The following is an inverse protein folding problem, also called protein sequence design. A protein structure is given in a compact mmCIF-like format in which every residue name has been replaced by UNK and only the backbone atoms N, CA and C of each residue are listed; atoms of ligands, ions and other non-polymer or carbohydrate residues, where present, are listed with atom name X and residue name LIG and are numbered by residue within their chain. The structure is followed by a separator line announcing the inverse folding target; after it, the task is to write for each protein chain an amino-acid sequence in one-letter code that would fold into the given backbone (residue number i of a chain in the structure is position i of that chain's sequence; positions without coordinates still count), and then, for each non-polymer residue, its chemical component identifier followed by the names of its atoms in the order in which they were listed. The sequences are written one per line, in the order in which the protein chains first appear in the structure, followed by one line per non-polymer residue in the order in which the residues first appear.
data_IF_795670829156
#
_entry.id   IF_795670829156
#
_cell.length_a   1.000
_cell.length_b   1.000
_cell.length_c   1.000
_cell.angle_alpha   90.00
_cell.angle_beta   90.00
_cell.angle_gamma   90.00
#
_symmetry.space_group_name_H-M   'P 1'
#
loop_
_entity.id
_entity.type
_entity.pdbx_description
1 polymer ?
#
# COMPACT_ATOMS: atom_id res chain seq x y z
N UNK A 1 2.25 -17.78 -72.33
CA UNK A 1 1.58 -17.31 -71.17
C UNK A 1 0.84 -18.23 -69.74
N UNK A 2 0.64 -19.84 -70.62
CA UNK A 2 0.03 -21.16 -69.84
C UNK A 2 1.33 -21.39 -68.82
N UNK A 3 2.50 -21.61 -68.80
CA UNK A 3 3.68 -22.14 -68.92
C UNK A 3 3.96 -21.21 -67.46
N UNK A 4 3.99 -19.98 -67.18
CA UNK A 4 4.85 -18.48 -67.06
C UNK A 4 3.52 -19.04 -65.35
N UNK A 5 2.44 -18.85 -66.16
CA UNK A 5 0.99 -18.81 -65.24
C UNK A 5 1.34 -20.22 -64.01
N UNK A 6 1.57 -21.19 -64.63
CA UNK A 6 1.95 -22.39 -63.67
C UNK A 6 3.02 -22.23 -62.93
N UNK A 7 4.20 -21.61 -63.19
CA UNK A 7 5.18 -21.18 -62.50
C UNK A 7 4.71 -20.32 -61.28
N UNK A 8 4.33 -19.63 -61.49
CA UNK A 8 3.75 -18.19 -60.54
C UNK A 8 2.54 -18.67 -59.69
N UNK A 9 1.67 -20.06 -60.12
CA UNK A 9 0.94 -20.65 -58.97
C UNK A 9 1.67 -21.81 -58.02
N UNK A 10 2.66 -21.81 -58.81
CA UNK A 10 3.39 -22.99 -57.53
C UNK A 10 4.25 -21.77 -56.63
N UNK A 11 4.86 -20.93 -56.97
CA UNK A 11 5.81 -20.47 -55.98
C UNK A 11 4.49 -19.61 -54.95
N UNK A 12 3.19 -18.69 -55.52
CA UNK A 12 2.78 -18.80 -54.30
C UNK A 12 2.17 -19.59 -53.48
N UNK A 13 1.99 -20.94 -54.00
CA UNK A 13 1.46 -22.16 -53.28
C UNK A 13 2.86 -22.57 -51.73
N UNK A 14 4.20 -21.98 -52.35
CA UNK A 14 4.96 -22.48 -51.71
C UNK A 14 5.39 -21.25 -50.61
N UNK A 15 5.00 -19.91 -51.21
CA UNK A 15 4.95 -19.20 -49.90
C UNK A 15 3.78 -19.45 -48.78
N UNK A 16 2.83 -19.80 -49.49
CA UNK A 16 1.54 -20.01 -48.76
C UNK A 16 2.19 -21.12 -47.50
N UNK A 17 2.87 -22.46 -47.48
CA UNK A 17 3.26 -23.20 -46.66
C UNK A 17 4.17 -22.41 -45.62
N UNK A 18 4.91 -21.44 -45.99
CA UNK A 18 6.07 -20.96 -45.04
C UNK A 18 5.01 -19.91 -43.59
N UNK A 19 4.11 -19.37 -43.92
CA UNK A 19 4.14 -18.24 -43.03
C UNK A 19 2.77 -19.13 -42.11
N UNK A 20 2.93 -19.98 -41.32
CA UNK A 20 2.60 -20.38 -40.49
C UNK A 20 3.80 -20.96 -39.68
N UNK A 21 4.29 -20.29 -38.79
CA UNK A 21 4.89 -20.47 -37.47
C UNK A 21 4.09 -20.03 -36.89
N UNK A 22 3.48 -21.10 -35.85
CA UNK A 22 2.71 -20.85 -34.57
C UNK A 22 3.42 -19.85 -33.39
N UNK A 23 3.09 -18.10 -33.52
CA UNK A 23 3.76 -17.57 -32.67
C UNK A 23 3.48 -18.16 -30.95
N UNK A 24 4.55 -18.77 -30.82
CA UNK A 24 4.40 -19.40 -29.64
C UNK A 24 4.16 -18.23 -28.22
N UNK A 25 2.54 -18.50 -28.05
CA UNK A 25 1.95 -17.40 -27.18
C UNK A 25 2.13 -18.17 -25.88
N UNK A 26 2.89 -19.21 -25.77
CA UNK A 26 3.20 -20.00 -24.57
C UNK A 26 4.07 -19.72 -23.71
N UNK A 27 4.44 -18.97 -22.14
CA UNK A 27 4.98 -18.82 -20.99
C UNK A 27 5.36 -17.15 -21.32
N UNK A 28 4.74 -16.34 -21.69
CA UNK A 28 4.82 -14.78 -22.02
C UNK A 28 4.69 -14.26 -20.67
N UNK A 29 3.85 -15.15 -19.72
CA UNK A 29 3.88 -14.16 -18.08
C UNK A 29 4.59 -14.57 -17.60
N UNK A 30 5.41 -14.16 -16.77
CA UNK A 30 6.16 -14.02 -15.34
C UNK A 30 5.33 -13.52 -14.26
N UNK A 31 5.16 -14.42 -13.24
CA UNK A 31 5.38 -13.83 -11.66
C UNK A 31 6.11 -13.53 -11.12
N UNK A 32 5.63 -12.02 -10.72
CA UNK A 32 6.62 -10.95 -9.74
C UNK A 32 6.15 -10.95 -8.51
N UNK A 33 7.16 -10.78 -7.80
CA UNK A 33 7.13 -10.49 -6.22
C UNK A 33 7.48 -9.38 -5.42
N UNK A 34 6.74 -8.44 -4.99
CA UNK A 34 6.50 -7.58 -4.61
C UNK A 34 7.55 -7.04 -3.45
N UNK A 35 7.94 -5.99 -2.82
CA UNK A 35 8.50 -6.04 -1.59
C UNK A 35 7.34 -6.39 -0.72
N UNK A 36 7.66 -6.80 0.61
CA UNK A 36 7.20 -6.78 1.48
C UNK A 36 7.75 -6.24 3.03
N UNK A 37 6.77 -5.34 3.58
CA UNK A 37 7.45 -4.33 4.63
C UNK A 37 7.07 -4.47 5.63
N UNK A 38 7.97 -4.24 7.00
CA UNK A 38 8.01 -4.39 8.38
C UNK A 38 8.16 -3.21 8.66
N UNK A 39 7.35 -3.02 9.61
CA UNK A 39 7.15 -1.37 10.12
C UNK A 39 6.01 -1.15 11.23
N UNK A 40 6.12 -0.48 12.08
CA UNK A 40 5.02 -0.30 13.15
C UNK A 40 3.91 0.37 12.13
N UNK A 41 2.66 0.16 11.94
CA UNK A 41 1.29 0.50 11.42
C UNK A 41 1.28 2.50 11.78
N UNK A 42 0.92 2.21 13.28
CA UNK A 42 0.17 3.25 14.43
C UNK A 42 1.27 3.76 15.39
N UNK A 43 1.98 4.55 14.92
CA UNK A 43 3.09 5.02 15.88
C UNK A 43 2.03 6.34 16.65
N UNK A 44 2.06 6.66 18.32
CA UNK A 44 1.48 7.79 18.99
C UNK A 44 2.68 8.48 19.78
N UNK A 45 2.46 9.26 19.64
CA UNK A 45 3.71 10.60 20.43
C UNK A 45 3.15 11.83 20.87
N UNK A 46 3.53 12.23 21.80
CA UNK A 46 3.07 13.27 22.81
C UNK A 46 3.53 14.69 21.43
N UNK A 47 2.83 15.67 21.79
CA UNK A 47 3.32 16.92 21.34
C UNK A 47 4.87 17.78 21.73
N UNK A 48 5.64 17.22 20.42
CA UNK A 48 7.02 17.82 20.41
C UNK A 48 7.94 16.76 20.62
N UNK A 49 7.10 15.16 21.08
CA UNK A 49 7.95 13.75 20.95
C UNK A 49 8.81 13.86 19.72
N UNK A 50 9.94 13.15 20.11
CA UNK A 50 11.13 12.67 19.34
C UNK A 50 10.01 11.48 17.77
N UNK A 51 10.26 12.15 16.91
CA UNK A 51 9.74 10.86 15.67
C UNK A 51 11.00 10.40 14.88
N UNK A 52 11.21 9.24 14.58
CA UNK A 52 11.93 9.07 13.26
C UNK A 52 11.11 7.56 12.45
N UNK A 53 10.91 7.77 11.59
CA UNK A 53 10.51 7.04 10.47
C UNK A 53 11.49 5.96 10.79
N UNK A 54 11.04 4.33 10.21
CA UNK A 54 11.65 3.22 10.45
C UNK A 54 10.56 1.97 10.08
N UNK A 55 11.02 1.37 9.02
CA UNK A 55 10.76 0.11 7.76
C UNK A 55 11.54 -0.70 7.15
N UNK A 56 11.41 -1.81 7.30
CA UNK A 56 12.69 -2.92 6.65
C UNK A 56 11.70 -3.28 5.62
N UNK A 57 12.18 -3.32 3.57
CA UNK A 57 11.52 -3.69 3.00
C UNK A 57 12.60 -5.17 2.58
N UNK A 58 11.44 -6.32 2.06
CA UNK A 58 12.49 -7.69 1.76
C UNK A 58 11.31 -7.94 0.49
N UNK A 59 12.38 -9.03 -0.61
CA UNK A 59 11.88 -9.49 -1.69
C UNK A 59 12.83 -10.77 -1.46
N UNK A 60 11.55 -12.05 -1.35
CA UNK A 60 12.23 -13.11 -1.46
C UNK A 60 13.78 -13.67 -0.26
N UNK A 61 13.62 -12.69 1.17
CA UNK A 61 14.29 -12.67 2.47
C UNK A 61 15.29 -12.06 1.79
N UNK A 62 15.42 -11.33 0.72
CA UNK A 62 16.38 -10.09 0.55
C UNK A 62 16.25 -9.20 0.97
N UNK A 63 16.88 -7.89 1.47
CA UNK A 63 16.59 -6.51 1.87
C UNK A 63 16.60 -5.35 0.83
N UNK A 64 15.63 -4.94 0.49
CA UNK A 64 15.20 -3.86 -0.29
C UNK A 64 15.90 -1.88 0.00
N UNK A 65 16.26 -1.46 -0.54
CA UNK A 65 16.69 0.41 -0.41
C UNK A 65 15.10 0.58 -0.23
N UNK A 66 14.99 1.30 1.02
CA UNK A 66 13.56 1.90 1.10
C UNK A 66 13.86 3.35 0.86
N UNK A 67 12.56 3.97 0.27
CA UNK A 67 12.94 5.45 0.06
C UNK A 67 11.37 5.84 1.25
N UNK A 68 11.74 6.46 1.89
CA UNK A 68 10.64 7.34 3.07
C UNK A 68 10.17 8.82 2.35
N UNK A 69 9.06 9.13 2.49
CA UNK A 69 8.60 10.48 2.31
C UNK A 69 7.37 11.03 4.06
N UNK A 70 8.36 11.48 4.28
CA UNK A 70 7.04 12.26 5.34
C UNK A 70 7.11 13.56 5.33
N UNK A 71 6.09 14.34 5.88
CA UNK A 71 5.92 15.48 6.82
C UNK A 71 5.39 15.43 7.87
N UNK A 72 5.98 14.88 8.88
CA UNK A 72 5.26 15.02 10.18
C UNK A 72 5.82 16.23 10.94
N UNK A 73 4.85 16.71 11.33
CA UNK A 73 4.93 17.91 11.88
C UNK A 73 4.82 17.43 13.63
N UNK A 74 5.47 16.84 14.54
CA UNK A 74 5.81 16.62 15.83
C UNK A 74 5.21 17.80 16.77
N UNK A 75 5.27 18.85 16.46
CA UNK A 75 4.90 20.28 17.07
C UNK A 75 3.45 20.98 17.20
N UNK A 76 2.67 20.47 16.19
CA UNK A 76 1.14 20.51 15.59
C UNK A 76 0.55 18.90 16.39
N UNK A 77 -0.71 19.36 16.94
CA UNK A 77 -1.47 17.77 17.21
C UNK A 77 -1.91 17.28 16.10
N UNK A 78 -1.93 15.91 15.89
CA UNK A 78 -2.45 15.83 14.12
C UNK A 78 -2.49 14.37 13.96
N UNK A 79 -2.81 13.89 12.99
CA UNK A 79 -2.67 12.80 12.60
C UNK A 79 -2.05 13.02 10.73
N UNK A 80 -0.28 12.11 10.81
CA UNK A 80 -0.27 12.27 10.22
C UNK A 80 0.93 10.98 8.85
N UNK A 81 0.88 11.07 8.03
CA UNK A 81 0.99 9.75 6.96
C UNK A 81 2.36 9.80 6.80
N UNK A 82 2.77 8.36 6.86
CA UNK A 82 4.54 8.63 6.83
C UNK A 82 4.29 7.43 5.17
N UNK A 83 5.18 7.84 4.00
CA UNK A 83 5.13 6.79 2.96
C UNK A 83 6.34 5.86 2.88
N UNK A 84 6.44 4.47 2.83
CA UNK A 84 7.44 4.11 2.57
C UNK A 84 7.21 3.59 1.01
N UNK A 85 8.12 3.73 0.40
CA UNK A 85 8.38 3.00 -1.45
C UNK A 85 9.74 2.04 -1.10
N UNK A 86 9.59 1.16 -2.22
CA UNK A 86 10.46 -0.05 -2.66
C UNK A 86 10.40 -0.57 -3.99
N UNK A 87 11.34 -0.72 -4.86
CA UNK A 87 11.49 -1.05 -5.84
C UNK A 87 12.09 -2.87 -5.73
N UNK A 88 11.45 -3.50 -6.20
CA UNK A 88 11.54 -4.66 -6.42
C UNK A 88 12.86 -5.09 -7.90
N UNK A 89 13.43 -6.31 -8.04
CA UNK A 89 14.32 -6.64 -8.71
C UNK A 89 13.67 -6.44 -10.42
N UNK A 90 12.73 -6.90 -10.44
CA UNK A 90 12.19 -6.46 -12.20
C UNK A 90 11.18 -5.22 -12.09
N UNK A 91 12.03 -3.97 -11.35
CA UNK A 91 11.21 -2.53 -11.51
C UNK A 91 9.78 -2.17 -11.07
N UNK A 92 8.97 -3.11 -10.14
CA UNK A 92 7.92 -2.83 -10.11
C UNK A 92 7.63 -1.72 -8.88
N UNK A 93 7.40 -0.87 -8.24
CA UNK A 93 7.24 -0.29 -6.83
C UNK A 93 6.26 -0.62 -6.39
N UNK A 94 6.34 -1.03 -4.88
CA UNK A 94 5.00 -1.20 -3.34
C UNK A 94 5.58 -0.39 -2.73
N UNK A 95 4.11 -0.06 -2.20
CA UNK A 95 4.52 1.03 -1.00
C UNK A 95 3.53 0.63 0.30
N UNK A 96 3.50 1.31 1.58
CA UNK A 96 3.22 0.96 3.13
C UNK A 96 3.31 2.58 3.33
N UNK A 97 1.89 2.51 4.52
CA UNK A 97 1.70 3.50 5.07
C UNK A 97 1.38 3.47 6.45
N UNK A 98 2.48 4.84 7.17
CA UNK A 98 2.53 4.36 8.71
C UNK A 98 2.01 5.96 9.19
N UNK A 99 0.48 5.58 10.16
CA UNK A 99 -0.03 6.81 10.83
C UNK A 99 0.43 7.42 11.73
N UNK A 100 0.90 8.56 11.90
CA UNK A 100 1.80 8.99 13.07
C UNK A 100 0.71 9.78 13.73
N UNK A 101 0.57 9.38 15.16
CA UNK A 101 -0.68 10.88 15.86
C UNK A 101 0.06 11.18 16.71
N UNK A 102 0.30 12.72 16.29
CA UNK A 102 0.62 13.69 17.51
C UNK A 102 -0.47 14.20 18.54
N UNK A 103 -0.63 14.08 19.69
CA UNK A 103 -1.34 13.73 20.50
C UNK A 103 -1.05 14.89 22.02
N UNK A 104 -1.78 15.96 22.48
CA UNK A 104 -1.91 16.80 23.68
C UNK A 104 -1.72 15.62 24.22
N UNK A 105 -0.10 16.03 25.35
CA UNK A 105 -0.24 15.06 26.74
C UNK A 105 -0.83 16.18 27.77
N UNK A 106 -1.51 16.86 27.59
CA UNK A 106 -1.79 17.80 28.55
C UNK A 106 -3.55 17.31 28.59
N UNK A 107 -4.29 17.05 27.39
CA UNK A 107 -5.36 16.50 27.40
C UNK A 107 -5.25 14.73 28.10
N UNK A 108 -5.18 14.80 29.50
CA UNK A 108 -5.18 13.46 29.98
C UNK A 108 -7.04 13.10 29.86
N UNK A 109 -7.18 11.88 28.96
CA UNK A 109 -8.10 11.38 29.18
C UNK A 109 -9.54 11.74 29.92
N UNK A 110 -10.03 12.95 29.62
CA UNK A 110 -11.26 13.64 30.90
C UNK A 110 -12.16 12.22 30.71
N UNK A 111 -12.44 11.06 31.84
CA UNK A 111 -13.22 10.10 31.51
C UNK A 111 -14.40 10.26 30.91
N UNK A 112 -14.41 9.91 29.08
CA UNK A 112 -15.70 9.84 28.65
C UNK A 112 -16.80 9.23 28.89
N UNK A 113 -16.80 8.18 29.77
CA UNK A 113 -17.98 7.79 30.39
C UNK A 113 -18.89 8.46 30.76
N UNK A 114 -20.23 8.42 30.46
CA UNK A 114 -20.98 8.90 31.24
C UNK A 114 -22.67 8.91 30.27
N UNK A 115 -23.57 9.74 30.84
CA UNK A 115 -25.04 9.62 29.94
C UNK A 115 -24.59 10.40 28.56
N UNK A 116 -24.75 9.88 27.26
CA UNK A 116 -25.12 10.33 25.67
C UNK A 116 -26.62 10.41 25.92
N UNK A 117 -27.04 11.31 25.03
CA UNK A 117 -27.96 11.58 24.22
C UNK A 117 -27.92 11.66 22.66
N UNK A 118 -29.03 11.36 21.50
CA UNK A 118 -28.87 11.84 20.63
C UNK A 118 -29.43 13.57 20.73
N UNK A 119 -28.41 14.31 19.67
CA UNK A 119 -28.63 16.09 19.96
C UNK A 119 -30.12 16.04 19.18
N UNK A 120 -30.87 15.76 17.98
CA UNK A 120 -31.81 15.31 17.54
C UNK A 120 -33.25 14.93 18.04
N UNK A 121 -32.90 13.63 19.09
CA UNK A 121 -33.80 13.24 20.18
C UNK A 121 -33.27 13.08 21.19
N UNK A 122 -33.65 14.19 22.31
CA UNK A 122 -33.04 13.88 23.69
C UNK A 122 -33.70 12.67 24.13
N UNK A 123 -34.57 12.23 24.51
CA UNK A 123 -35.23 11.44 24.89
C UNK A 123 -34.68 9.63 24.31
N UNK A 124 -33.65 9.90 23.57
CA UNK A 124 -33.02 8.38 22.90
C UNK A 124 -30.96 8.78 23.95
N UNK A 125 -31.29 8.01 24.97
CA UNK A 125 -30.43 8.28 26.08
C UNK A 125 -29.15 7.26 25.91
N UNK A 126 -27.99 6.78 26.11
CA UNK A 126 -27.11 5.42 26.43
C UNK A 126 -26.30 6.42 27.51
N UNK A 127 -25.36 5.04 27.60
CA UNK A 127 -24.31 5.18 28.62
C UNK A 127 -23.00 4.65 27.73
N UNK A 128 -22.33 5.22 27.76
CA UNK A 128 -20.50 5.30 27.17
C UNK A 128 -20.42 4.59 28.60
N UNK A 129 -19.21 3.51 28.97
CA UNK A 129 -18.45 3.17 29.60
C UNK A 129 -16.60 2.79 29.21
N UNK A 130 -15.72 3.19 29.71
CA UNK A 130 -14.33 3.04 29.55
C UNK A 130 -14.54 1.43 29.49
N UNK A 131 -13.39 0.42 28.97
CA UNK A 131 -13.59 -1.04 29.35
C UNK A 131 -12.66 -0.71 30.32
N UNK A 132 -12.67 -1.94 30.90
CA UNK A 132 -12.21 -1.85 32.45
C UNK A 132 -10.39 -2.08 32.32
N UNK A 133 -9.89 -1.33 32.92
CA UNK A 133 -8.48 -1.21 32.75
C UNK A 133 -8.08 -0.21 31.89
N UNK A 134 -8.69 0.85 31.40
CA UNK A 134 -7.96 2.10 30.50
C UNK A 134 -8.83 3.05 31.33
N UNK A 135 -7.99 3.88 31.06
CA UNK A 135 -7.82 5.32 31.94
C UNK A 135 -7.83 6.20 30.84
N UNK A 136 -7.70 6.02 29.57
CA UNK A 136 -8.14 7.23 28.37
C UNK A 136 -8.48 6.24 27.24
N UNK A 137 -8.98 6.82 26.22
CA UNK A 137 -8.83 6.32 24.55
C UNK A 137 -7.73 6.73 23.98
N UNK A 138 -6.63 7.21 24.67
CA UNK A 138 -5.29 7.65 24.17
C UNK A 138 -4.00 6.81 25.60
#
# INVERSE_FOLDING_TARGET
MKRLFKHIICIMAIVAFVSCDTEETSDVSRVTTYAVFEYDPIIVIPLGGAFTPSAIATENGGELQVTTTENVNTNVVGIYDVVYSATNSDGFEANAFQTVVVHDPSIVGNDVSGAIYDVGRPERTGVISLVEGTTSIF
#
